data_IF_138763886162
#
_entry.id   IF_138763886162
#
_cell.length_a   1.000
_cell.length_b   1.000
_cell.length_c   1.000
_cell.angle_alpha   90.00
_cell.angle_beta   90.00
_cell.angle_gamma   90.00
#
_symmetry.space_group_name_H-M   'P 1'
#
loop_
_entity.id
_entity.type
_entity.pdbx_description
1 polymer ?
#
# COMPACT_ATOMS: atom_id res chain seq x y z
N UNK A 1 -25.12 -19.84 9.59
CA UNK A 1 -24.23 -20.16 10.22
C UNK A 1 -22.75 -20.06 9.93
N UNK A 2 -21.94 -20.12 11.37
CA UNK A 2 -20.53 -20.02 10.91
C UNK A 2 -19.66 -20.71 9.92
N UNK A 3 -19.44 -19.85 9.21
CA UNK A 3 -18.65 -21.16 7.65
C UNK A 3 -16.94 -21.12 8.76
N UNK A 4 -17.01 -22.27 8.91
CA UNK A 4 -15.82 -22.60 9.71
C UNK A 4 -14.30 -22.50 8.61
N UNK A 5 -14.24 -22.13 7.69
CA UNK A 5 -13.41 -21.47 6.82
C UNK A 5 -13.34 -19.66 6.56
N UNK A 6 -14.36 -19.21 7.25
CA UNK A 6 -14.53 -18.14 6.85
C UNK A 6 -13.55 -17.62 8.26
N UNK A 7 -13.68 -18.21 9.47
CA UNK A 7 -13.50 -18.15 10.73
C UNK A 7 -12.41 -18.07 10.67
N UNK A 8 -11.23 -19.31 9.88
CA UNK A 8 -10.22 -19.51 9.87
C UNK A 8 -9.05 -18.62 8.89
N UNK A 9 -9.73 -18.53 7.85
CA UNK A 9 -9.63 -16.99 6.51
C UNK A 9 -9.25 -15.72 6.89
N UNK A 10 -10.04 -15.11 7.99
CA UNK A 10 -10.59 -13.90 8.61
C UNK A 10 -9.44 -13.81 10.02
N UNK A 11 -9.44 -14.46 10.26
CA UNK A 11 -8.56 -14.61 11.79
C UNK A 11 -7.76 -15.25 11.55
N UNK A 12 -7.06 -16.47 12.16
CA UNK A 12 -5.73 -16.79 12.92
C UNK A 12 -4.52 -16.50 11.04
N UNK A 13 -5.42 -16.96 9.38
CA UNK A 13 -4.56 -16.91 8.81
C UNK A 13 -4.45 -14.93 8.21
N UNK A 14 -5.26 -14.31 8.31
CA UNK A 14 -5.18 -12.71 8.24
C UNK A 14 -4.04 -12.59 9.23
N UNK A 15 -4.35 -13.09 10.57
CA UNK A 15 -3.47 -12.60 11.53
C UNK A 15 -2.21 -13.35 10.82
N UNK A 16 -1.68 -14.45 10.12
CA UNK A 16 -0.60 -14.73 10.11
C UNK A 16 0.37 -13.72 9.30
N UNK A 17 -0.48 -13.90 8.28
CA UNK A 17 0.07 -12.99 6.59
C UNK A 17 0.31 -11.60 7.05
N UNK A 18 -0.12 -10.79 7.91
CA UNK A 18 -0.17 -9.54 8.91
C UNK A 18 -0.93 -9.24 9.69
N UNK A 19 0.35 -9.19 10.79
CA UNK A 19 0.01 -8.74 12.26
C UNK A 19 -0.58 -6.83 12.66
N UNK A 20 -0.02 -6.40 11.97
CA UNK A 20 -0.60 -4.78 11.84
C UNK A 20 -2.07 -4.82 10.90
N UNK A 21 -2.22 -5.36 9.93
CA UNK A 21 -3.43 -5.42 9.43
C UNK A 21 -4.36 -5.76 10.05
N UNK A 22 -4.29 -6.96 10.69
CA UNK A 22 -4.98 -8.13 11.49
C UNK A 22 -5.38 -6.73 12.55
N UNK A 23 -4.36 -6.45 13.49
CA UNK A 23 -4.87 -5.23 14.37
C UNK A 23 -5.89 -4.64 14.04
N UNK A 24 -5.42 -3.69 13.19
CA UNK A 24 -6.74 -2.53 12.61
C UNK A 24 -8.39 -3.02 11.97
N UNK A 25 -7.87 -4.31 11.60
CA UNK A 25 -8.91 -4.78 11.17
C UNK A 25 -10.09 -5.46 12.36
N UNK A 26 -9.95 -5.47 13.63
CA UNK A 26 -10.56 -5.51 14.96
C UNK A 26 -10.95 -4.45 15.14
N UNK A 27 -10.22 -3.66 15.34
CA UNK A 27 -10.78 -2.04 15.08
C UNK A 27 -12.40 -1.50 14.53
N UNK A 28 -12.16 -2.10 13.31
CA UNK A 28 -13.31 -1.32 12.37
C UNK A 28 -14.76 -2.35 13.07
N UNK A 29 -15.78 -1.68 12.49
CA UNK A 29 -17.04 -2.22 12.23
C UNK A 29 -17.54 -3.54 12.23
N UNK A 30 -18.50 -3.98 12.76
CA UNK A 30 -18.59 -5.67 12.22
C UNK A 30 -18.96 -5.82 11.01
N UNK A 31 -19.94 -5.04 10.05
CA UNK A 31 -19.71 -5.41 9.11
C UNK A 31 -18.67 -4.99 7.90
N UNK A 32 -17.84 -4.42 7.99
CA UNK A 32 -16.49 -4.22 7.47
C UNK A 32 -16.01 -5.14 7.54
N UNK A 33 -15.53 -5.91 8.56
CA UNK A 33 -14.24 -6.91 8.66
C UNK A 33 -14.09 -7.90 7.13
N UNK A 34 -15.25 -8.07 7.32
CA UNK A 34 -14.89 -9.34 6.41
C UNK A 34 -14.72 -9.01 4.82
N UNK A 35 -15.47 -7.80 4.06
CA UNK A 35 -14.88 -7.45 2.52
C UNK A 35 -13.91 -6.56 2.75
N UNK A 36 -13.17 -6.56 3.76
CA UNK A 36 -11.95 -5.51 4.07
C UNK A 36 -11.08 -6.83 4.06
N UNK A 37 -10.83 -7.52 5.26
CA UNK A 37 -10.23 -8.84 5.31
C UNK A 37 -10.40 -9.19 4.11
N UNK A 38 -11.29 -10.03 3.35
CA UNK A 38 -10.88 -11.01 2.07
C UNK A 38 -10.52 -10.26 1.23
N UNK A 39 -10.67 -8.48 0.93
CA UNK A 39 -10.13 -7.79 -0.45
C UNK A 39 -8.13 -7.94 0.29
N UNK A 40 -8.05 -7.97 1.41
CA UNK A 40 -6.57 -7.48 1.52
C UNK A 40 -6.01 -9.38 1.67
N UNK A 41 -6.84 -9.91 1.79
CA UNK A 41 -6.19 -11.84 1.46
C UNK A 41 -6.01 -11.53 0.00
N UNK A 42 -6.72 -11.63 -0.57
CA UNK A 42 -6.43 -11.92 -1.97
C UNK A 42 -5.56 -10.52 -2.88
N UNK A 43 -6.15 -9.73 -1.97
CA UNK A 43 -4.60 -8.48 -2.20
C UNK A 43 -2.97 -9.46 -2.47
N UNK A 44 -2.89 -9.97 -1.20
CA UNK A 44 -1.60 -10.37 -0.54
C UNK A 44 -1.17 -11.56 -1.39
N UNK A 45 -2.20 -12.18 -1.73
CA UNK A 45 -2.22 -13.43 -2.69
C UNK A 45 -1.51 -13.53 -3.99
N UNK A 46 -2.49 -12.28 -4.50
CA UNK A 46 -1.75 -11.73 -5.53
C UNK A 46 -0.41 -10.76 -5.72
N UNK A 47 0.04 -10.46 -4.71
CA UNK A 47 1.01 -9.81 -4.35
C UNK A 47 2.25 -10.41 -4.42
N UNK A 48 2.18 -11.95 -4.00
CA UNK A 48 2.72 -12.98 -3.56
C UNK A 48 3.13 -13.91 -4.91
N UNK A 49 2.47 -13.95 -5.89
CA UNK A 49 2.13 -14.31 -7.10
C UNK A 49 2.60 -13.36 -8.09
N UNK A 50 3.12 -12.06 -7.91
CA UNK A 50 3.66 -10.67 -8.28
C UNK A 50 5.25 -10.97 -8.43
N UNK A 51 5.27 -10.85 -6.65
CA UNK A 51 6.45 -10.26 -6.60
C UNK A 51 7.87 -12.05 -6.38
N UNK A 52 7.11 -13.23 -6.51
CA UNK A 52 8.08 -14.54 -6.34
C UNK A 52 8.63 -14.76 -7.41
N UNK A 53 10.21 -14.61 -7.14
CA UNK A 53 11.68 -15.48 -7.67
C UNK A 53 11.25 -16.47 -8.64
N UNK A 54 10.71 -17.09 -7.72
CA UNK A 54 10.22 -19.01 -8.14
C UNK A 54 9.93 -18.94 -9.87
N UNK A 55 9.40 -18.43 -9.83
CA UNK A 55 8.97 -18.71 -11.28
C UNK A 55 8.85 -17.79 -12.83
N UNK A 56 8.79 -17.45 -13.82
CA UNK A 56 9.57 -17.03 -14.71
C UNK A 56 8.08 -15.04 -14.41
N UNK A 57 8.45 -14.37 -15.34
CA UNK A 57 7.71 -13.34 -15.13
C UNK A 57 6.21 -13.69 -16.05
N UNK A 58 6.74 -14.25 -16.96
CA UNK A 58 5.38 -14.50 -18.25
C UNK A 58 4.75 -15.27 -17.17
N UNK A 59 4.84 -16.26 -16.43
CA UNK A 59 4.27 -17.11 -15.42
C UNK A 59 3.80 -16.68 -14.49
N UNK A 60 4.47 -15.82 -13.61
CA UNK A 60 3.70 -14.59 -13.07
C UNK A 60 2.31 -13.80 -13.25
N UNK A 61 2.57 -13.23 -14.15
CA UNK A 61 1.58 -12.69 -15.22
C UNK A 61 0.50 -13.57 -15.91
N UNK A 62 0.42 -14.96 -16.00
CA UNK A 62 -0.37 -15.75 -16.20
C UNK A 62 -1.15 -16.17 -14.82
N UNK A 63 -0.51 -16.47 -13.60
CA UNK A 63 -1.61 -16.61 -12.66
C UNK A 63 -1.94 -15.52 -12.09
N UNK A 64 -1.27 -14.44 -12.19
CA UNK A 64 -1.90 -13.02 -11.94
C UNK A 64 -3.45 -12.58 -12.13
N UNK A 65 -3.32 -13.05 -13.30
CA UNK A 65 -4.35 -12.68 -14.79
C UNK A 65 -5.61 -13.68 -14.55
N UNK A 66 -5.27 -15.03 -14.17
CA UNK A 66 -5.89 -16.07 -13.90
C UNK A 66 -6.73 -15.92 -12.83
N UNK A 67 -5.81 -15.50 -11.39
CA UNK A 67 -6.59 -14.86 -10.37
C UNK A 67 -7.55 -13.80 -10.16
N UNK A 68 -7.07 -13.09 -11.00
CA UNK A 68 -8.37 -11.53 -11.27
C UNK A 68 -9.40 -12.15 -12.10
N UNK A 69 -9.49 -13.14 -13.01
CA UNK A 69 -10.15 -13.72 -13.78
C UNK A 69 -11.53 -14.58 -12.83
N UNK A 70 -11.32 -15.40 -11.51
CA UNK A 70 -11.39 -15.69 -11.04
C UNK A 70 -12.28 -15.13 -10.12
N UNK A 71 -11.59 -14.08 -9.38
CA UNK A 71 -11.99 -12.93 -8.98
C UNK A 71 -13.57 -12.33 -8.95
N UNK A 72 -13.59 -12.44 -10.17
CA UNK A 72 -14.29 -11.90 -11.44
C UNK A 72 -15.53 -12.91 -11.45
N UNK A 73 -15.11 -14.02 -11.16
CA UNK A 73 -16.43 -14.96 -11.76
C UNK A 73 -16.25 -15.76 -12.91
N UNK A 74 -14.93 -16.01 -13.09
CA UNK A 74 -14.34 -17.25 -14.26
C UNK A 74 -13.66 -18.48 -13.00
N UNK A 75 -14.27 -19.27 -13.01
CA UNK A 75 -13.49 -20.53 -12.50
C UNK A 75 -12.52 -21.19 -13.38
N UNK A 76 -11.04 -21.42 -12.62
CA UNK A 76 -10.21 -21.97 -13.07
C UNK A 76 -9.62 -22.54 -11.96
N UNK A 77 -9.54 -23.78 -11.64
CA UNK A 77 -9.36 -25.05 -10.37
C UNK A 77 -8.03 -25.13 -10.56
N UNK A 78 -7.67 -25.82 -11.97
CA UNK A 78 -6.07 -25.93 -12.28
C UNK A 78 -4.96 -24.59 -12.30
N UNK A 79 -5.86 -23.53 -12.64
CA UNK A 79 -5.10 -22.86 -11.75
C UNK A 79 -4.76 -22.74 -10.59
N UNK A 80 -5.57 -22.64 -9.92
CA UNK A 80 -5.50 -22.76 -8.08
C UNK A 80 -4.82 -23.80 -7.59
N UNK A 81 -4.05 -25.06 -8.27
CA UNK A 81 -3.58 -26.08 -7.76
C UNK A 81 -2.27 -25.44 -8.43
N UNK A 82 -1.92 -25.12 -9.66
CA UNK A 82 -0.60 -24.10 -10.16
C UNK A 82 -0.37 -22.99 -9.27
N UNK A 83 -0.96 -22.36 -8.80
CA UNK A 83 -0.63 -21.32 -8.01
C UNK A 83 -0.21 -21.94 -6.40
N UNK A 84 -0.71 -22.38 -5.66
CA UNK A 84 -0.39 -23.58 -4.84
C UNK A 84 1.17 -24.01 -5.08
N UNK A 85 1.30 -25.00 -6.35
CA UNK A 85 2.15 -25.96 -6.61
C UNK A 85 3.35 -25.45 -7.17
N UNK A 86 3.40 -24.35 -7.85
CA UNK A 86 4.57 -23.46 -8.00
C UNK A 86 4.88 -22.00 -7.26
N UNK A 87 3.96 -21.86 -6.57
CA UNK A 87 4.19 -20.55 -5.96
C UNK A 87 4.67 -20.56 -4.55
N UNK A 88 3.61 -22.06 -3.92
CA UNK A 88 3.91 -22.15 -2.51
C UNK A 88 5.03 -23.59 -2.27
N UNK A 89 5.81 -23.72 -3.20
CA UNK A 89 6.85 -25.29 -2.58
C UNK A 89 7.87 -24.98 -2.31
N UNK A 90 8.66 -23.78 -2.04
CA UNK A 90 9.48 -23.17 -1.61
C UNK A 90 9.70 -22.75 -0.09
N UNK A 91 8.20 -22.55 -0.06
CA UNK A 91 7.99 -21.84 1.78
C UNK A 91 7.44 -23.17 2.67
N UNK A 92 8.60 -23.63 3.32
CA UNK A 92 8.09 -24.88 4.78
C UNK A 92 7.57 -23.91 5.46
N UNK A 93 6.53 -23.87 5.82
CA UNK A 93 5.63 -23.40 6.84
C UNK A 93 5.40 -22.07 6.90
N UNK A 94 5.13 -21.54 5.68
CA UNK A 94 4.89 -19.76 5.64
C UNK A 94 3.67 -19.63 5.83
N UNK A 95 3.07 -18.57 5.94
CA UNK A 95 1.43 -18.08 6.31
C UNK A 95 1.15 -17.64 5.03
N UNK A 96 1.75 -17.83 3.96
CA UNK A 96 1.64 -17.32 2.25
C UNK A 96 1.37 -18.21 1.58
N UNK A 97 1.74 -19.47 2.15
CA UNK A 97 1.45 -20.81 1.44
C UNK A 97 0.41 -21.37 1.30
N UNK A 98 -0.21 -20.71 2.99
CA UNK A 98 -1.12 -21.80 3.65
C UNK A 98 -2.35 -20.86 2.76
N UNK A 99 -2.34 -19.44 2.55
CA UNK A 99 -2.93 -18.44 1.85
C UNK A 99 -3.63 -18.77 0.62
N UNK A 100 -2.34 -19.20 -0.12
CA UNK A 100 -2.29 -19.30 -1.56
C UNK A 100 -3.17 -20.90 -1.80
N UNK A 101 -3.36 -21.99 -0.93
CA UNK A 101 -4.14 -23.14 -0.63
C UNK A 101 -5.05 -23.04 -0.41
N UNK A 102 -5.18 -21.87 0.29
CA UNK A 102 -6.76 -21.24 1.00
C UNK A 102 -7.67 -20.56 -0.26
N UNK A 103 -7.30 -20.18 -1.06
CA UNK A 103 -7.72 -19.37 -2.42
C UNK A 103 -9.40 -20.07 -3.19
N UNK A 104 -9.51 -21.10 -3.27
CA UNK A 104 -10.59 -21.90 -3.44
C UNK A 104 -11.96 -21.39 -1.94
N UNK A 105 -11.28 -21.40 -1.33
CA UNK A 105 -12.15 -21.07 0.10
C UNK A 105 -12.57 -19.57 0.54
N UNK A 106 -11.07 -18.86 0.09
CA UNK A 106 -11.72 -17.16 0.15
C UNK A 106 -12.52 -16.71 -1.25
N UNK A 107 -12.60 -17.16 -2.45
CA UNK A 107 -13.50 -17.29 -2.93
C UNK A 107 -14.86 -17.98 -3.13
N UNK A 108 -14.98 -18.77 -2.36
CA UNK A 108 -16.29 -18.96 -1.52
C UNK A 108 -16.95 -18.26 -0.69
N UNK A 109 -15.89 -17.71 0.15
CA UNK A 109 -16.16 -16.53 0.97
C UNK A 109 -16.69 -15.37 0.03
N UNK A 110 -15.98 -14.85 -1.38
CA UNK A 110 -16.00 -13.97 -1.34
C UNK A 110 -17.83 -13.59 -2.27
N UNK A 111 -18.07 -14.87 -3.20
CA UNK A 111 -19.24 -15.46 -3.63
C UNK A 111 -20.49 -15.23 -2.50
N UNK A 112 -20.41 -15.67 -1.22
CA UNK A 112 -21.16 -15.27 0.37
C UNK A 112 -21.19 -14.27 0.62
N UNK A 113 -20.92 -12.92 0.22
CA UNK A 113 -20.75 -11.58 0.43
C UNK A 113 -22.39 -10.98 -0.05
N UNK A 114 -22.49 -9.79 0.63
CA UNK A 114 -23.95 -9.23 0.04
C UNK A 114 -23.18 -8.45 -1.66
N UNK A 115 -24.43 -8.48 -2.20
CA UNK A 115 -23.81 -7.99 -3.46
C UNK A 115 -23.10 -6.66 -3.77
N UNK A 116 -23.71 -5.93 -3.42
CA UNK A 116 -22.80 -4.43 -3.32
C UNK A 116 -21.25 -4.46 -2.34
N UNK A 117 -21.06 -5.77 -1.65
CA UNK A 117 -20.03 -5.97 -0.81
C UNK A 117 -18.76 -6.47 -1.72
N UNK A 118 -19.48 -7.15 -2.55
CA UNK A 118 -19.05 -8.32 -3.24
C UNK A 118 -18.18 -8.00 -4.91
N UNK A 119 -18.91 -6.79 -5.53
CA UNK A 119 -18.28 -6.00 -6.28
C UNK A 119 -17.66 -4.77 -5.92
N UNK A 120 -17.69 -4.26 -4.55
CA UNK A 120 -16.02 -3.73 -3.94
C UNK A 120 -15.50 -4.17 -3.66
N UNK A 121 -15.05 -5.26 -3.49
CA UNK A 121 -13.68 -6.49 -2.99
C UNK A 121 -13.54 -6.73 -4.58
N UNK A 122 -14.16 -7.13 -5.73
CA UNK A 122 -14.08 -7.65 -7.18
C UNK A 122 -13.36 -6.38 -8.05
N UNK A 123 -13.74 -5.07 -7.62
CA UNK A 123 -13.25 -3.86 -8.04
C UNK A 123 -12.07 -3.97 -7.57
N UNK A 124 -11.86 -3.39 -6.15
CA UNK A 124 -10.36 -3.07 -5.38
C UNK A 124 -9.54 -4.45 -5.77
N UNK A 125 -9.53 -5.45 -6.06
CA UNK A 125 -8.68 -6.77 -6.34
C UNK A 125 -8.37 -6.39 -7.53
N UNK A 126 -9.28 -6.33 -8.17
CA UNK A 126 -9.15 -5.91 -10.06
C UNK A 126 -8.37 -4.71 -10.14
N UNK A 127 -8.12 -3.49 -9.36
CA UNK A 127 -7.53 -2.57 -9.73
C UNK A 127 -5.69 -2.92 -9.36
N UNK A 128 -5.84 -3.10 -7.63
CA UNK A 128 -4.50 -3.87 -7.51
C UNK A 128 -3.76 -4.76 -8.62
N UNK A 129 -4.54 -5.45 -9.33
CA UNK A 129 -4.16 -6.69 -10.08
C UNK A 129 -3.39 -5.95 -11.40
N UNK A 130 -4.15 -4.60 -11.41
CA UNK A 130 -3.73 -4.07 -12.39
C UNK A 130 -2.62 -3.19 -12.53
N UNK A 131 -2.02 -3.00 -11.21
CA UNK A 131 -1.09 -2.13 -10.89
C UNK A 131 0.49 -3.06 -10.80
N UNK A 132 -0.22 -4.62 -10.84
CA UNK A 132 0.83 -5.42 -10.15
C UNK A 132 1.14 -5.84 -12.04
N UNK A 133 0.38 -6.09 -12.67
CA UNK A 133 0.34 -6.46 -14.12
C UNK A 133 1.00 -4.94 -14.83
N UNK A 134 0.77 -3.73 -14.64
CA UNK A 134 1.24 -2.86 -14.86
C UNK A 134 3.27 -2.90 -14.44
N UNK A 135 3.65 -3.46 -13.27
CA UNK A 135 4.79 -3.37 -12.86
C UNK A 135 5.32 -4.59 -13.63
N UNK A 136 5.07 -5.43 -14.06
CA UNK A 136 5.19 -6.99 -14.70
C UNK A 136 5.89 -6.58 -16.15
N UNK A 137 4.89 -5.65 -16.66
CA UNK A 137 4.91 -5.13 -17.92
C UNK A 137 5.79 -4.18 -18.34
N UNK A 138 6.47 -3.24 -17.26
CA UNK A 138 6.97 -2.39 -17.24
C UNK A 138 8.66 -2.41 -16.79
N UNK A 139 8.88 -3.41 -16.25
CA UNK A 139 9.89 -3.34 -15.07
C UNK A 139 10.51 -4.96 -15.98
N UNK A 140 12.07 -5.05 -16.42
CA UNK A 140 12.74 -6.31 -16.77
C UNK A 140 12.59 -6.85 -15.99
N UNK A 141 13.13 -8.74 -15.96
CA UNK A 141 13.40 -9.65 -14.99
C UNK A 141 14.36 -9.00 -14.09
N UNK A 142 14.04 -9.27 -12.88
CA UNK A 142 15.05 -8.69 -12.03
C UNK A 142 16.32 -9.55 -12.23
N UNK A 143 16.53 -10.24 -12.75
CA UNK A 143 18.19 -11.09 -13.24
C UNK A 143 18.80 -11.10 -14.39
N UNK A 144 18.19 -9.37 -15.33
CA UNK A 144 18.34 -9.06 -16.57
C UNK A 144 19.57 -8.32 -16.39
N UNK A 145 19.57 -7.78 -15.36
CA UNK A 145 20.96 -6.32 -15.45
C UNK A 145 20.32 -5.31 -15.91
N UNK A 146 19.19 -5.15 -16.41
CA UNK A 146 18.98 -3.55 -16.53
C UNK A 146 17.89 -2.84 -15.91
N UNK A 147 18.06 -1.59 -15.85
CA UNK A 147 17.12 -0.97 -15.14
C UNK A 147 16.17 0.19 -16.13
N UNK A 148 14.96 -0.32 -15.64
CA UNK A 148 13.96 1.04 -16.45
C UNK A 148 13.47 1.50 -15.65
N UNK A 149 13.06 2.96 -16.11
CA UNK A 149 12.34 3.66 -15.33
C UNK A 149 11.04 4.38 -15.55
N UNK A 150 9.88 4.77 -15.06
CA UNK A 150 8.66 4.99 -16.00
C UNK A 150 9.43 6.85 -16.72
N UNK A 151 8.78 6.71 -17.11
CA UNK A 151 9.19 8.00 -18.41
C UNK A 151 8.51 9.26 -17.38
N UNK A 152 7.62 9.23 -16.98
CA UNK A 152 6.85 11.04 -16.44
C UNK A 152 6.03 10.69 -15.55
N UNK A 153 5.69 11.83 -14.63
CA UNK A 153 5.40 11.85 -13.26
C UNK A 153 3.85 11.07 -13.13
N UNK A 154 3.36 11.40 -14.73
CA UNK A 154 2.01 10.78 -14.64
C UNK A 154 1.63 9.28 -14.48
N UNK A 155 2.94 8.79 -15.07
CA UNK A 155 2.93 6.40 -15.16
C UNK A 155 3.18 6.72 -13.36
N UNK A 156 3.92 7.70 -12.39
CA UNK A 156 4.08 7.61 -11.00
C UNK A 156 2.70 7.70 -10.28
N UNK A 157 2.05 8.44 -10.73
CA UNK A 157 0.50 8.85 -9.99
C UNK A 157 -0.45 7.61 -10.74
N UNK A 158 -0.07 7.28 -11.50
CA UNK A 158 -1.63 6.27 -12.06
C UNK A 158 -1.14 4.79 -11.50
N UNK A 159 0.39 4.51 -11.30
CA UNK A 159 0.93 3.75 -10.72
C UNK A 159 0.43 3.46 -8.82
N UNK A 160 0.63 4.32 -8.23
CA UNK A 160 0.86 4.80 -7.03
C UNK A 160 -1.19 5.00 -6.50
N UNK A 161 -1.78 5.42 -7.83
CA UNK A 161 -3.35 4.81 -7.30
C UNK A 161 -3.61 3.31 -7.83
N UNK A 162 -3.00 2.81 -8.54
CA UNK A 162 -3.52 1.29 -8.57
C UNK A 162 -2.74 0.42 -7.47
N UNK A 163 -2.35 0.91 -7.19
CA UNK A 163 -1.54 -0.08 -5.91
C UNK A 163 -1.65 0.26 -4.21
N UNK A 164 -2.51 1.79 -4.54
CA UNK A 164 -2.58 2.19 -2.86
C UNK A 164 -3.58 3.26 -2.54
N UNK A 165 -4.10 4.31 -3.43
CA UNK A 165 -5.20 5.34 -3.65
C UNK A 165 -6.27 4.37 -3.70
N UNK A 166 -6.38 3.39 -4.85
CA UNK A 166 -7.47 3.03 -4.94
C UNK A 166 -8.10 1.92 -3.24
N UNK A 167 -6.96 1.74 -2.56
CA UNK A 167 -7.30 1.35 -1.04
C UNK A 167 -8.10 2.15 -0.57
N UNK A 168 -7.77 3.64 -0.53
CA UNK A 168 -8.22 4.61 0.03
C UNK A 168 -9.77 4.95 -0.20
N UNK A 169 -9.92 4.78 -1.82
CA UNK A 169 -11.03 4.47 -2.16
C UNK A 169 -12.64 3.73 -1.97
N UNK A 170 -11.87 2.96 -1.85
CA UNK A 170 -12.52 1.20 -1.37
C UNK A 170 -12.78 1.71 0.43
N UNK A 171 -11.52 2.01 1.00
CA UNK A 171 -11.93 2.02 2.54
C UNK A 171 -13.35 3.28 2.65
N UNK A 172 -13.11 4.34 2.06
CA UNK A 172 -14.46 5.65 2.23
C UNK A 172 -15.26 4.94 1.64
N UNK A 173 -15.63 4.13 0.34
CA UNK A 173 -16.60 3.68 -0.02
C UNK A 173 -17.24 2.62 0.80
N UNK A 174 -16.59 2.17 1.69
CA UNK A 174 -17.13 0.74 2.72
C UNK A 174 -17.72 1.38 3.85
N UNK A 175 -16.63 2.54 4.01
CA UNK A 175 -17.12 3.63 5.80
C UNK A 175 -18.84 4.01 5.22
N UNK A 176 -18.56 4.90 4.20
CA UNK A 176 -20.30 5.26 3.41
C UNK A 176 -21.22 4.19 3.68
N UNK A 177 -21.25 2.56 2.98
CA UNK A 177 -22.24 1.55 3.06
C UNK A 177 -22.14 1.25 4.66
N UNK A 178 -21.29 0.89 5.32
CA UNK A 178 -21.55 0.52 6.62
C UNK A 178 -21.36 1.00 8.22
N UNK A 179 -21.02 2.58 7.36
CA UNK A 179 -21.29 3.24 8.35
C UNK A 179 -21.90 4.78 8.01
N UNK A 180 -23.17 4.92 7.84
CA UNK A 180 -23.96 5.98 6.95
C UNK A 180 -23.63 7.13 7.92
N UNK A 181 -23.61 8.06 7.70
CA UNK A 181 -23.09 9.93 8.21
C UNK A 181 -21.85 9.78 9.24
N UNK A 182 -20.89 8.99 9.16
CA UNK A 182 -20.08 9.40 9.59
C UNK A 182 -19.53 9.98 8.85
N UNK A 183 -18.75 10.26 7.91
CA UNK A 183 -17.88 11.52 7.48
C UNK A 183 -18.40 12.60 7.25
N UNK A 184 -17.83 13.88 7.72
CA UNK A 184 -18.62 14.89 7.19
C UNK A 184 -18.26 15.60 6.22
N UNK A 185 -18.70 16.56 5.25
CA UNK A 185 -18.51 17.10 4.48
C UNK A 185 -19.09 16.42 2.84
N UNK A 186 -18.88 17.02 1.46
CA UNK A 186 -19.31 16.33 0.67
C UNK A 186 -18.47 15.03 0.16
N UNK A 187 -19.18 14.03 -0.26
CA UNK A 187 -19.19 12.25 -0.67
C UNK A 187 -17.48 12.67 -1.39
N UNK A 188 -17.92 13.44 -2.71
CA UNK A 188 -16.79 13.17 -3.58
C UNK A 188 -15.36 13.61 -3.03
N UNK A 189 -15.37 14.63 -2.57
CA UNK A 189 -14.50 15.31 -1.47
C UNK A 189 -13.83 14.59 -0.81
N UNK A 190 -14.42 13.92 0.35
CA UNK A 190 -13.55 12.84 1.17
C UNK A 190 -13.17 11.45 -0.16
N UNK A 191 -13.69 11.00 -0.86
CA UNK A 191 -13.56 9.72 -1.53
C UNK A 191 -12.38 10.17 -2.41
N UNK A 192 -11.79 11.51 -3.05
CA UNK A 192 -10.71 12.45 -3.56
C UNK A 192 -10.08 12.08 -2.41
N UNK A 193 -9.93 12.57 -1.49
CA UNK A 193 -8.73 12.60 -0.36
C UNK A 193 -8.40 11.62 0.37
N UNK A 194 -9.30 10.23 0.23
CA UNK A 194 -8.65 8.81 0.63
C UNK A 194 -7.86 8.48 -0.58
N UNK A 195 -8.35 9.00 -1.78
CA UNK A 195 -7.56 8.41 -2.61
C UNK A 195 -5.80 8.91 -2.39
N UNK A 196 -6.16 10.28 -1.53
CA UNK A 196 -4.60 11.24 -2.17
C UNK A 196 -4.10 10.28 -1.10
N UNK A 197 -4.82 9.97 0.39
CA UNK A 197 -4.15 9.70 1.42
C UNK A 197 -3.68 8.26 1.37
N UNK A 198 -4.22 7.24 0.05
CA UNK A 198 -3.60 5.87 -0.07
C UNK A 198 -2.21 6.54 -1.01
N UNK A 199 -2.11 7.36 -2.10
CA UNK A 199 -1.30 7.81 -2.63
C UNK A 199 0.43 8.28 -1.95
N UNK A 200 -0.26 9.27 -1.02
CA UNK A 200 0.63 9.80 -0.07
C UNK A 200 1.33 8.68 0.65
N UNK A 201 1.04 7.32 1.36
CA UNK A 201 1.70 5.96 1.80
C UNK A 201 2.50 5.16 0.71
N UNK A 202 1.71 5.14 -0.13
CA UNK A 202 2.99 4.36 -1.71
C UNK A 202 3.85 5.37 -1.88
N UNK A 203 4.01 6.54 -2.39
CA UNK A 203 5.24 7.34 -2.29
C UNK A 203 6.01 7.66 -1.50
N UNK A 204 5.77 7.33 -0.22
CA UNK A 204 6.46 7.43 1.00
C UNK A 204 7.25 5.98 0.56
N UNK A 205 6.70 4.62 0.08
CA UNK A 205 7.34 3.76 -0.08
C UNK A 205 8.22 3.54 -0.57
N UNK A 206 7.91 4.39 -2.06
CA UNK A 206 9.08 4.21 -3.23
C UNK A 206 9.80 5.22 -3.26
N UNK A 207 10.01 6.56 -2.14
CA UNK A 207 10.90 6.68 -2.04
C UNK A 207 12.21 6.08 -1.09
N UNK A 208 11.57 5.78 0.09
CA UNK A 208 12.31 4.59 1.00
C UNK A 208 12.74 3.62 0.77
N UNK A 209 12.14 2.99 -0.69
CA UNK A 209 12.68 1.73 -0.72
C UNK A 209 13.56 1.42 -2.03
N UNK A 210 13.59 2.63 -3.20
CA UNK A 210 14.39 2.62 -3.97
C UNK A 210 15.62 2.02 -4.43
N UNK A 211 16.34 2.68 -3.41
CA UNK A 211 17.68 1.78 -3.24
C UNK A 211 17.80 0.05 -3.55
N UNK A 212 16.73 -0.42 -2.95
CA UNK A 212 16.37 -1.85 -3.20
C UNK A 212 15.65 -2.54 -4.62
N UNK A 213 14.92 -1.48 -4.84
CA UNK A 213 13.90 -1.36 -6.24
C UNK A 213 14.68 -1.61 -7.23
N UNK A 214 15.69 -0.76 -7.27
CA UNK A 214 16.86 -0.38 -8.44
C UNK A 214 17.47 -1.19 -8.73
N UNK A 215 18.00 -2.21 -8.12
CA UNK A 215 19.06 -3.43 -7.86
C UNK A 215 18.37 -4.78 -8.47
N UNK A 216 16.55 -4.94 -8.39
CA UNK A 216 15.71 -6.07 -9.23
C UNK A 216 15.49 -5.40 -10.23
N UNK A 217 16.32 -4.13 -10.76
CA UNK A 217 15.62 -3.96 -12.53
C UNK A 217 14.52 -1.88 -12.17
N UNK A 218 13.89 -2.29 -11.06
CA UNK A 218 12.82 -1.23 -10.92
C UNK A 218 12.70 -0.16 -10.88
N UNK A 219 13.09 1.26 -11.70
CA UNK A 219 13.21 2.50 -11.37
C UNK A 219 11.75 3.06 -11.17
N UNK A 220 11.03 3.28 -10.28
CA UNK A 220 9.51 4.34 -10.42
C UNK A 220 9.63 5.87 -10.82
N UNK A 221 11.14 6.12 -10.43
CA UNK A 221 11.21 7.49 -10.72
C UNK A 221 10.81 8.09 -11.96
N UNK A 222 10.35 9.06 -12.37
CA UNK A 222 10.61 9.41 -13.65
C UNK A 222 11.76 9.73 -14.28
N UNK A 223 12.11 9.37 -15.33
CA UNK A 223 13.08 9.55 -15.99
C UNK A 223 13.24 11.57 -16.83
N UNK A 224 11.76 11.86 -17.35
CA UNK A 224 12.00 13.52 -17.08
C UNK A 224 11.95 13.85 -15.79
N UNK A 225 11.86 13.64 -14.75
CA UNK A 225 12.94 14.39 -13.79
C UNK A 225 13.80 13.91 -13.25
N UNK A 226 14.73 12.85 -13.64
CA UNK A 226 16.42 12.73 -13.63
C UNK A 226 16.86 13.73 -14.58
N UNK A 227 16.30 13.79 -15.73
CA UNK A 227 17.15 14.30 -17.14
C UNK A 227 17.21 15.58 -16.59
N UNK A 228 16.92 16.46 -15.70
CA UNK A 228 16.40 17.49 -15.48
C UNK A 228 18.07 18.17 -14.12
N UNK A 229 18.24 16.86 -13.55
CA UNK A 229 19.45 16.91 -12.86
C UNK A 229 20.60 16.49 -13.35
N UNK A 230 20.57 15.71 -15.16
CA UNK A 230 21.78 14.97 -15.45
C UNK A 230 21.98 13.47 -14.85
N UNK A 231 20.71 13.13 -14.80
CA UNK A 231 21.14 11.69 -14.08
C UNK A 231 20.40 10.61 -15.14
N UNK A 232 20.27 9.58 -15.07
CA UNK A 232 19.95 8.22 -15.50
C UNK A 232 19.58 7.59 -14.89
N UNK A 233 18.81 6.46 -14.93
CA UNK A 233 18.43 5.31 -13.40
C UNK A 233 19.80 4.19 -13.48
N UNK A 234 20.39 3.97 -13.99
CA UNK A 234 21.57 3.43 -13.55
C UNK A 234 22.45 4.24 -13.20
N UNK A 235 22.71 5.59 -12.90
CA UNK A 235 23.23 6.73 -11.56
C UNK A 235 22.96 6.64 -10.71
N UNK A 236 21.47 5.81 -10.81
CA UNK A 236 20.87 5.59 -9.24
C UNK A 236 21.78 4.53 -8.29
N UNK A 237 22.06 3.53 -9.05
CA UNK A 237 22.61 2.86 -8.55
C UNK A 237 23.72 2.25 -7.59
N UNK A 238 24.29 3.72 -7.89
CA UNK A 238 25.81 3.85 -7.22
C UNK A 238 25.09 4.16 -5.75
N UNK A 239 25.70 3.96 -4.32
CA UNK A 239 25.39 5.22 -3.32
C UNK A 239 25.98 6.42 -3.04
N UNK A 240 26.91 6.82 -4.26
CA UNK A 240 27.47 8.44 -3.98
C UNK A 240 26.44 9.02 -4.40
N UNK A 241 25.45 8.90 -5.88
CA UNK A 241 24.51 9.42 -6.31
C UNK A 241 23.30 9.96 -5.90
N UNK A 242 23.49 9.88 -4.32
CA UNK A 242 22.55 10.11 -2.99
C UNK A 242 22.38 11.46 -2.50
N UNK A 243 23.53 12.34 -2.82
CA UNK A 243 23.82 13.46 -2.83
C UNK A 243 23.52 14.49 -3.77
N UNK A 244 24.04 13.90 -4.88
CA UNK A 244 23.59 14.31 -6.43
C UNK A 244 22.23 14.33 -6.71
N UNK A 245 21.00 13.00 -6.56
CA UNK A 245 20.18 12.89 -6.63
C UNK A 245 19.09 14.04 -5.54
N UNK A 246 19.30 14.68 -4.25
CA UNK A 246 18.92 14.71 -3.27
C UNK A 246 17.87 16.04 -3.60
N UNK A 247 17.92 16.87 -4.70
CA UNK A 247 17.25 17.77 -5.07
C UNK A 247 15.80 16.90 -5.47
N UNK A 248 16.47 15.72 -6.62
CA UNK A 248 14.87 14.63 -7.35
C UNK A 248 14.39 14.45 -5.98
N UNK A 249 14.92 13.78 -5.06
CA UNK A 249 14.25 13.55 -3.59
C UNK A 249 13.15 14.67 -2.99
N UNK A 250 13.96 15.50 -2.93
CA UNK A 250 13.33 16.65 -2.40
C UNK A 250 11.61 17.34 -3.45
N UNK A 251 11.67 17.49 -4.43
CA UNK A 251 10.32 17.53 -5.80
C UNK A 251 9.63 16.33 -5.07
N UNK A 252 9.81 15.04 -5.15
CA UNK A 252 8.93 14.24 -5.45
C UNK A 252 8.76 13.68 -3.53
N UNK A 253 9.04 14.52 -2.60
CA UNK A 253 8.81 14.41 -1.53
C UNK A 253 7.90 15.45 -0.92
N UNK A 254 8.09 16.65 -2.19
CA UNK A 254 6.69 17.96 -2.02
C UNK A 254 5.15 17.53 -2.64
N UNK A 255 5.77 16.15 -3.39
CA UNK A 255 4.25 15.52 -4.02
C UNK A 255 4.37 14.99 -3.25
N UNK A 256 4.60 14.42 -2.08
CA UNK A 256 4.16 13.42 -1.09
C UNK A 256 3.49 14.15 0.13
N UNK A 257 3.81 15.52 0.24
CA UNK A 257 3.53 16.23 1.61
C UNK A 257 2.11 16.56 1.08
N UNK A 258 2.09 17.41 -0.45
CA UNK A 258 0.73 17.45 -0.92
C UNK A 258 -0.32 16.77 -0.72
N UNK A 259 -0.01 14.84 -0.93
CA UNK A 259 -1.15 13.98 -0.98
C UNK A 259 -1.34 14.21 0.65
N UNK A 260 -0.41 14.05 1.45
CA UNK A 260 -0.63 13.86 3.25
C UNK A 260 -1.33 15.08 3.55
N UNK A 261 -1.26 16.43 2.83
CA UNK A 261 -2.22 17.20 3.54
C UNK A 261 -3.99 16.93 3.21
N UNK A 262 -4.05 16.10 2.11
CA UNK A 262 -5.42 15.51 1.59
C UNK A 262 -5.57 14.53 2.96
N UNK A 263 -4.59 13.99 3.39
CA UNK A 263 -4.56 12.43 4.22
C UNK A 263 -5.19 13.06 5.73
N UNK A 264 -4.54 14.30 6.12
CA UNK A 264 -5.07 15.30 7.47
C UNK A 264 -6.55 15.66 6.92
N UNK A 265 -6.71 16.02 6.04
CA UNK A 265 -8.28 16.42 6.10
C UNK A 265 -9.38 15.63 5.98
N UNK A 266 -8.95 14.50 5.39
CA UNK A 266 -9.71 12.90 5.58
C UNK A 266 -9.92 12.66 6.85
N UNK A 267 -9.09 12.89 7.27
CA UNK A 267 -9.19 12.17 8.93
C UNK A 267 -9.70 13.38 9.56
N UNK A 268 -9.61 14.52 9.51
CA UNK A 268 -10.86 15.31 9.92
C UNK A 268 -12.03 15.62 9.68
N UNK A 269 -11.94 14.92 8.36
CA UNK A 269 -13.29 14.43 8.07
C UNK A 269 -14.23 13.40 9.00
N UNK A 270 -13.70 12.34 9.75
CA UNK A 270 -14.23 11.94 10.75
C UNK A 270 -14.58 12.59 11.64
N UNK A 271 -15.95 12.60 12.45
CA UNK A 271 -15.79 13.02 13.81
C UNK A 271 -15.48 12.25 15.00
N UNK A 272 -15.47 13.41 15.89
CA UNK A 272 -13.86 13.23 17.39
C UNK A 272 -14.35 11.80 17.98
N UNK A 273 -15.52 11.25 17.62
CA UNK A 273 -16.26 10.04 18.52
C UNK A 273 -16.03 8.72 17.73
N UNK A 274 -15.56 9.38 16.34
CA UNK A 274 -14.97 7.90 15.83
C UNK A 274 -13.70 7.62 15.62
N UNK A 275 -13.04 7.84 17.48
CA UNK A 275 -11.62 7.34 17.52
C UNK A 275 -11.04 6.36 16.84
N UNK A 276 -11.76 5.12 16.78
CA UNK A 276 -11.49 4.14 16.29
C UNK A 276 -11.02 3.99 14.73
N UNK A 277 -11.65 4.90 14.17
CA UNK A 277 -11.34 5.03 12.49
C UNK A 277 -10.33 6.30 12.58
N UNK A 278 -10.14 7.55 13.29
CA UNK A 278 -8.95 8.58 13.53
C UNK A 278 -7.88 7.76 13.66
N UNK A 279 -7.81 7.02 14.46
CA UNK A 279 -6.57 6.60 14.52
C UNK A 279 -5.77 5.31 14.05
N UNK A 280 -7.02 4.75 13.00
CA UNK A 280 -6.38 4.06 11.94
C UNK A 280 -6.21 4.80 10.87
N UNK A 281 -6.70 6.28 10.66
CA UNK A 281 -5.73 7.35 9.84
C UNK A 281 -4.38 7.78 10.15
N UNK A 282 -4.62 8.18 11.63
CA UNK A 282 -3.15 8.98 12.02
C UNK A 282 -2.42 8.17 11.98
N UNK A 283 -2.56 6.71 12.31
CA UNK A 283 -0.91 6.01 12.77
C UNK A 283 -0.21 5.63 11.44
N UNK A 284 -0.80 5.57 10.24
CA UNK A 284 -0.26 5.53 9.03
C UNK A 284 0.50 6.93 8.56
N UNK A 285 -0.34 8.24 8.68
CA UNK A 285 -0.11 9.68 8.59
C UNK A 285 1.44 9.56 9.17
N UNK A 286 1.18 9.45 10.45
CA UNK A 286 2.50 10.00 11.17
C UNK A 286 3.61 9.14 11.19
N UNK A 287 3.68 7.66 11.15
CA UNK A 287 4.36 6.86 10.45
C UNK A 287 5.21 7.21 9.31
N UNK A 288 4.19 7.70 8.30
CA UNK A 288 4.47 8.03 6.88
C UNK A 288 5.35 9.67 6.85
N UNK A 289 4.97 10.46 7.68
CA UNK A 289 5.35 11.72 7.82
C UNK A 289 6.89 11.63 8.63
N UNK A 290 7.03 10.73 9.68
CA UNK A 290 8.71 10.36 10.32
C UNK A 290 9.82 9.56 9.45
N UNK A 291 8.58 8.84 8.51
CA UNK A 291 9.23 8.12 7.81
C UNK A 291 10.14 9.14 6.38
N UNK A 292 9.39 9.95 6.09
CA UNK A 292 9.91 10.97 5.04
C UNK A 292 10.63 12.28 5.91
N UNK A 293 10.73 12.34 7.10
CA UNK A 293 11.68 13.26 7.54
C UNK A 293 12.82 12.75 8.00
N UNK A 294 12.88 11.14 8.31
CA UNK A 294 14.53 10.45 8.12
C UNK A 294 14.61 10.30 6.51
N UNK A 295 14.33 10.35 5.98
CA UNK A 295 14.20 9.99 4.04
C UNK A 295 15.23 11.58 3.28
N UNK A 296 14.52 12.78 3.91
CA UNK A 296 14.85 14.08 4.07
C UNK A 296 16.51 14.33 4.28
N UNK A 297 16.64 13.88 5.78
CA UNK A 297 17.76 13.50 6.72
C UNK A 297 18.80 12.61 6.26
N UNK A 298 18.54 11.76 4.79
CA UNK A 298 19.39 11.06 4.70
C UNK A 298 20.34 10.84 3.37
N UNK A 299 21.88 11.37 3.69
CA UNK A 299 22.59 11.46 2.56
C UNK A 299 22.80 9.95 1.99
N UNK A 300 22.53 8.95 2.20
CA UNK A 300 22.69 7.84 1.48
C UNK A 300 21.18 7.28 1.06
N UNK A 301 20.56 7.77 1.17
CA UNK A 301 19.13 7.32 0.97
C UNK A 301 18.63 6.31 -0.65
N UNK A 302 20.11 6.12 -1.28
CA UNK A 302 19.95 5.21 -2.51
C UNK A 302 20.78 3.88 -2.03
N UNK A 303 21.30 3.83 -1.09
CA UNK A 303 21.81 2.50 0.22
C UNK A 303 21.18 1.76 0.30
N UNK A 304 20.67 0.55 -0.07
CA UNK A 304 19.73 -0.32 0.63
C UNK A 304 20.18 -1.02 1.81
N UNK A 305 21.52 -0.55 2.53
CA UNK A 305 21.65 -1.00 3.93
C UNK A 305 21.54 0.33 4.46
N UNK A 306 21.21 1.55 4.33
CA UNK A 306 21.02 2.84 5.04
C UNK A 306 19.82 3.09 4.76
N UNK A 307 18.84 2.05 5.22
CA UNK A 307 17.24 2.28 4.40
C UNK A 307 16.33 3.41 5.90
N UNK A 308 15.83 4.42 5.50
CA UNK A 308 14.86 5.58 6.61
C UNK A 308 14.35 4.88 6.74
N UNK A 309 13.97 4.28 8.07
CA UNK A 309 13.06 3.19 8.79
C UNK A 309 12.96 3.59 10.15
N UNK A 310 11.69 3.90 10.70
CA UNK A 310 11.30 4.26 12.02
C UNK A 310 11.65 2.93 12.63
N UNK A 311 11.54 3.05 13.98
CA UNK A 311 12.21 2.06 14.87
C UNK A 311 10.94 1.60 15.50
N UNK A 312 11.12 0.80 15.64
CA UNK A 312 9.47 -0.21 17.03
C UNK A 312 9.37 0.37 18.02
N UNK A 313 10.02 1.14 18.49
CA UNK A 313 9.82 1.77 19.62
C UNK A 313 9.38 3.09 19.50
N UNK A 314 9.53 3.93 18.52
CA UNK A 314 9.07 5.06 17.89
C UNK A 314 7.51 4.75 17.71
N UNK A 315 7.12 4.02 16.48
CA UNK A 315 5.85 3.47 16.31
C UNK A 315 5.22 3.50 17.36
N UNK A 316 5.65 2.23 18.51
CA UNK A 316 4.71 2.79 20.07
C UNK A 316 4.40 4.26 20.76
N UNK A 317 5.65 5.17 20.79
CA UNK A 317 5.48 6.33 21.42
C UNK A 317 4.58 7.24 20.01
N UNK A 318 4.31 7.14 18.99
CA UNK A 318 3.37 7.53 18.20
C UNK A 318 2.28 7.21 18.32
N UNK A 319 1.60 5.61 18.66
CA UNK A 319 0.79 5.12 18.78
C UNK A 319 0.13 5.18 20.26
N UNK A 320 0.97 5.36 21.47
CA UNK A 320 0.49 5.90 22.73
C UNK A 320 0.36 7.72 22.96
N UNK A 321 1.10 8.16 22.22
CA UNK A 321 1.01 10.08 22.16
C UNK A 321 -0.97 10.05 21.48
N UNK A 322 -1.02 9.42 20.69
CA UNK A 322 -1.77 9.31 19.88
C UNK A 322 -3.35 9.22 20.55
N UNK A 323 -3.32 8.61 21.45
CA UNK A 323 -4.64 8.66 22.11
C UNK A 323 -5.29 9.71 23.17
N UNK A 324 -4.43 10.63 23.49
CA UNK A 324 -5.09 11.90 24.11
C UNK A 324 -5.67 12.69 23.61
N UNK A 325 -4.67 12.47 22.00
CA UNK A 325 -4.40 14.03 20.78
C UNK A 325 -6.31 13.37 20.06
N UNK A 326 -6.62 12.04 19.89
CA UNK A 326 -7.47 12.00 18.75
C UNK A 326 -8.71 12.49 18.40
N UNK A 327 -9.33 12.67 20.01
CA UNK A 327 -10.14 13.43 19.87
C UNK A 327 -10.49 15.03 19.46
N UNK A 328 -9.56 15.24 19.34
CA UNK A 328 -9.63 17.28 18.78
C UNK A 328 -8.57 17.23 17.47
N UNK A 329 -9.66 18.07 16.99
CA UNK A 329 -9.37 18.07 14.92
C UNK A 329 -8.02 19.44 15.41
N UNK A 330 -7.93 20.39 16.17
CA UNK A 330 -6.97 21.12 16.29
C UNK A 330 -5.79 20.68 16.39
N UNK A 331 -5.69 19.30 17.76
CA UNK A 331 -4.15 19.26 18.48
C UNK A 331 -3.95 18.34 17.34
N UNK A 332 -4.74 17.45 16.36
CA UNK A 332 -4.32 16.69 15.14
C UNK A 332 -3.88 17.55 14.61
N UNK A 333 -4.25 18.68 13.68
CA UNK A 333 -3.90 19.65 12.63
C UNK A 333 -2.51 19.81 13.15
N UNK A 334 -2.63 20.31 14.66
CA UNK A 334 -1.49 21.54 14.75
C UNK A 334 -0.35 19.83 15.28
N UNK A 335 -0.40 18.91 15.18
CA UNK A 335 0.86 17.82 15.56
C UNK A 335 1.55 17.68 14.20
N UNK A 336 0.33 17.34 12.81
CA UNK A 336 0.71 16.56 11.88
C UNK A 336 1.25 17.91 10.93
N UNK A 337 0.80 19.25 10.95
CA UNK A 337 1.51 20.21 10.45
C UNK A 337 2.54 20.42 11.22
N UNK A 338 3.09 20.38 11.96
CA UNK A 338 4.24 20.33 13.04
C UNK A 338 5.17 19.59 12.07
N UNK A 339 4.92 18.60 12.19
CA UNK A 339 6.13 17.34 11.51
C UNK A 339 6.06 17.67 9.80
N UNK A 340 5.00 18.52 9.49
CA UNK A 340 4.87 18.26 7.78
C UNK A 340 6.07 19.63 7.51
N UNK A 341 6.64 20.93 8.74
CA UNK A 341 6.83 22.11 8.44
C UNK A 341 8.29 21.78 9.07
N UNK A 342 8.62 20.02 10.06
CA UNK A 342 9.86 20.12 10.39
C UNK A 342 10.57 19.01 8.54
N UNK A 343 10.16 18.58 8.11
CA UNK A 343 10.48 17.96 6.91
C UNK A 343 10.51 19.00 5.95
N UNK A 344 9.88 20.25 5.42
CA UNK A 344 9.99 20.87 5.10
C UNK A 344 11.23 22.32 5.46
N UNK A 345 11.42 22.26 6.74
CA UNK A 345 12.34 22.91 7.09
C UNK A 345 13.97 22.19 6.64
N UNK A 346 13.88 21.35 7.06
CA UNK A 346 15.20 20.10 6.52
C UNK A 346 15.33 20.13 5.21
N UNK A 347 14.36 20.42 4.07
CA UNK A 347 14.58 20.30 2.89
C UNK A 347 15.04 21.76 2.66
N UNK A 348 14.97 22.64 2.88
CA UNK A 348 15.34 24.05 2.87
C UNK A 348 17.02 24.18 3.06
N UNK A 349 17.51 23.74 4.50
CA UNK A 349 19.23 23.87 4.94
C UNK A 349 19.46 22.47 4.86
#
# INVERSE_FOLDING_TARGET
>A
MSNPARAVLLGPLLKGVSRSFYITLRVLPAGMRDPIGLAYLLARAADTIADTSLISPGQRMELLLSLRNQVNGVPDEAALERMSAEVGSQQADSDEKVLLESLGAALTVLSQLSPSDREAVRDIVTTLTKGMEFDLRTFPDEASGRIVALREFSELDQYTYMVAGCVGEFWTKMTFVHVPGTFAGNPEAVLSRGIRFGKALQMTNVLRDCGKDLRIGRCYLPSTMLDRFGLSPQDLLLPETSLPARPLLFELVEKALENFREAIEYTLCLPAFAVRLRLACLWPILIGLETLLLLVSNDHWLDPAKVSKIRRGDVYRIMAASVPLVASNRLLRLWMERRIGSIEARMKG
#
